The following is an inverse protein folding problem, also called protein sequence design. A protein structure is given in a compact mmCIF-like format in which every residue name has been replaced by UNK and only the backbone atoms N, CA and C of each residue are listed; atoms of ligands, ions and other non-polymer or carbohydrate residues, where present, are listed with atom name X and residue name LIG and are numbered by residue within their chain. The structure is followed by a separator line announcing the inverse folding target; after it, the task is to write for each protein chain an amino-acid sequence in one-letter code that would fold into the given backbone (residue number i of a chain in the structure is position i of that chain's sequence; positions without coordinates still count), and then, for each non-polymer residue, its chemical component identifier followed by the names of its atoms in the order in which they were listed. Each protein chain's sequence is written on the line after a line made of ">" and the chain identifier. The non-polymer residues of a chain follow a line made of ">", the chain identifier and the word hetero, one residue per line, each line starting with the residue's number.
data_IF_444041916144
#
_entry.id   IF_444041916144
#
_cell.length_a   1.000
_cell.length_b   1.000
_cell.length_c   1.000
_cell.angle_alpha   90.00
_cell.angle_beta   90.00
_cell.angle_gamma   90.00
#
_symmetry.space_group_name_H-M   'P 1'
#
loop_
_entity.id
_entity.type
_entity.pdbx_description
1 polymer ?
#
# COMPACT_ATOMS: atom_id res chain seq x y z
N UNK A 1 1.51 0.71 -1.68
CA UNK A 1 1.14 -0.34 -2.37
C UNK A 1 0.12 0.11 -3.53
N UNK A 2 -0.42 -0.12 -4.24
CA UNK A 2 -1.32 0.53 -5.27
C UNK A 2 -2.47 -0.40 -4.53
N UNK A 3 -3.79 -0.30 -4.26
CA UNK A 3 -4.87 -0.42 -3.11
C UNK A 3 -6.29 -0.10 -3.75
N UNK A 4 -6.66 -1.21 -4.78
CA UNK A 4 -8.49 -1.06 -5.36
C UNK A 4 -9.38 -0.43 -4.29
N UNK A 5 -10.23 -0.05 -4.55
CA UNK A 5 -11.14 0.30 -3.56
C UNK A 5 -11.15 1.70 -2.70
N UNK A 6 -9.66 2.03 -2.45
CA UNK A 6 -8.99 3.08 -1.55
C UNK A 6 -9.96 4.55 -2.21
N UNK A 7 -10.65 4.78 -1.22
CA UNK A 7 -11.53 6.52 -1.51
C UNK A 7 -11.31 7.53 -0.29
N UNK A 8 -10.21 8.54 -1.10
CA UNK A 8 -10.11 9.09 -2.51
C UNK A 8 -9.05 8.27 -3.09
N UNK A 9 -8.93 8.08 -4.49
CA UNK A 9 -7.49 7.17 -4.64
C UNK A 9 -6.28 7.57 -4.33
N UNK A 10 -5.21 7.23 -3.86
CA UNK A 10 -3.92 7.18 -3.79
C UNK A 10 -3.05 6.62 -3.80
N UNK A 11 -1.69 6.69 -3.72
CA UNK A 11 -0.58 5.29 -3.10
C UNK A 11 -1.43 5.14 -1.38
N UNK A 12 -1.68 3.89 -1.65
CA UNK A 12 -1.56 2.98 -0.17
C UNK A 12 0.10 2.73 0.86
N UNK A 13 0.22 3.09 1.99
CA UNK A 13 1.09 2.44 2.50
C UNK A 13 0.53 1.47 3.61
N UNK A 14 0.95 0.35 3.89
CA UNK A 14 1.31 -1.02 5.24
C UNK A 14 2.42 -0.80 5.63
N UNK A 15 2.24 -1.81 6.60
CA UNK A 15 3.63 -2.37 7.11
C UNK A 15 3.46 -3.76 7.25
N UNK A 16 4.30 -4.55 7.17
CA UNK A 16 4.52 -5.72 6.80
C UNK A 16 5.50 -6.22 8.30
N UNK A 17 5.28 -7.41 8.92
CA UNK A 17 5.97 -7.44 10.26
C UNK A 17 6.09 -9.32 10.39
N UNK A 18 7.51 -9.64 10.68
CA UNK A 18 8.29 -11.24 10.70
C UNK A 18 7.51 -11.79 12.06
N UNK A 19 6.66 -12.96 11.48
CA UNK A 19 5.93 -13.65 12.83
C UNK A 19 6.01 -15.23 11.96
N UNK A 20 6.23 -16.21 13.10
CA UNK A 20 5.82 -17.68 12.72
C UNK A 20 6.40 -17.86 11.45
N UNK A 21 7.48 -17.30 10.83
CA UNK A 21 8.08 -17.84 9.74
C UNK A 21 8.07 -17.10 8.15
N UNK A 22 6.94 -16.19 8.42
CA UNK A 22 6.63 -15.68 7.09
C UNK A 22 6.58 -14.01 7.62
N UNK A 23 6.24 -13.08 6.19
CA UNK A 23 6.19 -11.98 6.52
C UNK A 23 4.24 -11.91 6.46
N UNK A 24 4.02 -10.84 7.13
CA UNK A 24 2.17 -10.72 7.63
C UNK A 24 2.60 -9.14 7.53
N UNK A 25 0.96 -9.06 6.26
CA UNK A 25 0.97 -7.68 5.87
C UNK A 25 -0.25 -6.87 6.66
N UNK A 26 -0.38 -5.78 7.54
CA UNK A 26 -1.31 -5.32 8.28
C UNK A 26 -1.32 -3.88 7.46
N UNK A 27 -2.55 -3.84 7.52
CA UNK A 27 -3.03 -2.36 7.50
C UNK A 27 -4.24 -1.58 8.43
N UNK A 28 -3.87 -0.52 9.53
CA UNK A 28 -4.29 -0.29 10.36
C UNK A 28 -5.73 0.98 10.21
N UNK A 29 -5.50 1.30 8.66
CA UNK A 29 -6.33 2.20 8.41
C UNK A 29 -7.53 1.63 7.75
N UNK A 30 -7.62 0.35 7.43
CA UNK A 30 -8.90 -0.42 7.15
C UNK A 30 -9.23 0.17 6.02
N UNK A 31 -8.95 0.94 4.71
CA UNK A 31 -9.60 1.96 3.76
C UNK A 31 -9.43 1.44 2.41
N UNK A 32 -8.34 0.34 2.60
CA UNK A 32 -8.98 -0.37 1.30
C UNK A 32 -8.52 -2.26 1.89
N UNK A 33 -9.06 -2.89 0.80
CA UNK A 33 -9.09 -4.53 1.13
C UNK A 33 -7.29 -5.44 0.70
N UNK A 34 -7.05 -5.71 1.58
CA UNK A 34 -5.76 -6.39 1.65
C UNK A 34 -5.18 -7.40 0.38
N UNK A 35 -6.52 -7.89 0.42
CA UNK A 35 -6.12 -8.98 -0.67
C UNK A 35 -6.39 -8.61 -2.46
N UNK A 36 -6.41 -7.18 -2.41
CA UNK A 36 -6.43 -6.71 -3.57
C UNK A 36 -5.11 -5.65 -4.19
N UNK A 37 -4.52 -5.36 -2.88
CA UNK A 37 -3.31 -4.80 -3.02
C UNK A 37 -2.26 -5.33 -3.78
N UNK A 38 -1.54 -4.10 -4.89
CA UNK A 38 -0.02 -4.68 -5.12
C UNK A 38 0.94 -3.97 -4.58
N UNK A 39 1.41 -4.45 -4.20
CA UNK A 39 3.30 -4.00 -3.85
C UNK A 39 3.84 -3.14 -5.10
N UNK A 40 4.33 -1.65 -4.13
CA UNK A 40 4.90 -1.20 -5.33
C UNK A 40 6.42 -1.17 -4.78
N UNK A 41 6.76 -1.30 -3.12
CA UNK A 41 8.17 -1.29 -2.88
C UNK A 41 7.81 -2.35 -1.35
N UNK A 42 8.82 -2.64 -0.64
CA UNK A 42 8.80 -2.58 1.00
C UNK A 42 10.60 -2.09 1.24
N UNK A 43 10.66 -1.54 2.16
CA UNK A 43 11.80 -1.08 3.18
C UNK A 43 11.47 -0.84 4.18
N UNK A 44 12.24 -0.28 5.25
CA UNK A 44 12.51 0.02 6.46
C UNK A 44 11.55 1.47 6.76
N UNK A 45 11.49 2.22 6.47
CA UNK A 45 10.59 2.83 6.51
C UNK A 45 10.15 3.70 4.98
N UNK A 46 9.75 5.20 5.04
CA UNK A 46 9.45 5.78 4.28
C UNK A 46 10.31 6.38 3.17
N UNK A 47 12.08 6.34 3.65
CA UNK A 47 12.92 6.53 2.98
C UNK A 47 13.02 5.68 2.07
N UNK A 48 13.33 4.37 2.74
CA UNK A 48 13.62 3.16 1.35
C UNK A 48 12.35 3.45 0.61
N UNK A 49 11.17 4.08 0.48
CA UNK A 49 10.44 3.65 -0.06
C UNK A 49 9.06 4.69 -0.87
N UNK A 50 10.05 5.79 -0.87
CA UNK A 50 9.25 7.50 -1.23
C UNK A 50 9.16 7.26 -2.65
N UNK A 51 7.88 7.38 -3.02
CA UNK A 51 7.33 7.91 -4.11
C UNK A 51 8.90 8.83 -5.39
N UNK A 52 8.94 9.46 -4.87
CA UNK A 52 10.02 10.90 -5.10
C UNK A 52 10.49 11.42 -3.92
N UNK A 53 11.94 11.51 -4.67
CA UNK A 53 13.03 11.84 -3.47
C UNK A 53 13.63 13.44 -4.31
N UNK A 54 13.04 14.45 -3.48
CA UNK A 54 14.30 15.78 -4.28
C UNK A 54 15.65 15.90 -3.46
N UNK A 55 16.56 15.75 -3.72
CA UNK A 55 17.83 15.37 -3.68
C UNK A 55 18.64 17.00 -2.89
N UNK A 56 17.95 18.36 -4.20
CA UNK A 56 18.60 19.23 -4.61
C UNK A 56 17.49 20.49 -5.08
N UNK A 57 17.69 21.30 -5.17
CA UNK A 57 16.45 22.11 -5.64
C UNK A 57 15.06 21.95 -4.54
N UNK A 58 13.87 23.47 -4.88
CA UNK A 58 12.86 23.26 -4.97
C UNK A 58 12.03 22.57 -5.92
N UNK A 59 10.85 21.43 -5.58
CA UNK A 59 10.30 20.95 -6.77
C UNK A 59 8.47 21.52 -6.10
N UNK A 60 7.35 21.56 -6.82
CA UNK A 60 6.17 21.83 -6.92
C UNK A 60 5.78 20.59 -6.84
N UNK A 61 4.72 19.35 -6.56
CA UNK A 61 4.34 18.40 -6.86
C UNK A 61 2.94 19.38 -7.77
N UNK A 62 2.62 19.69 -8.93
CA UNK A 62 1.46 19.93 -9.15
C UNK A 62 -0.03 19.25 -9.03
N UNK A 63 -0.02 17.97 -9.62
CA UNK A 63 -0.74 17.28 -9.73
C UNK A 63 -0.33 15.43 -9.57
N UNK A 64 -1.35 14.86 -9.00
CA UNK A 64 -0.86 13.24 -8.76
C UNK A 64 -2.40 12.50 -8.78
N UNK A 65 -2.32 11.69 -9.86
CA UNK A 65 -3.16 10.49 -10.28
C UNK A 65 -3.08 9.33 -9.80
N UNK A 66 -3.93 8.29 -9.42
CA UNK A 66 -3.42 7.00 -9.06
C UNK A 66 -4.63 6.30 -9.34
N UNK A 67 -4.81 5.30 -9.97
CA UNK A 67 -5.96 4.41 -10.20
C UNK A 67 -5.49 3.13 -10.02
N UNK A 68 -6.16 2.19 -9.42
CA UNK A 68 -5.60 0.80 -9.11
C UNK A 68 -7.62 0.08 -9.20
N UNK A 69 -7.74 -0.71 -10.07
CA UNK A 69 -8.78 -1.80 -10.17
C UNK A 69 -9.10 -3.31 -9.70
N UNK A 70 -9.93 -3.66 -9.63
CA UNK A 70 -9.59 -5.14 -9.96
C UNK A 70 -10.76 -5.59 -10.97
N UNK A 71 -10.88 -7.26 -11.78
CA UNK A 71 -11.74 -7.53 -12.50
C UNK A 71 -12.68 -8.42 -11.48
N UNK A 72 -14.15 -7.51 -11.73
CA UNK A 72 -15.34 -7.67 -10.67
C UNK A 72 -15.38 -7.63 -10.10
N UNK A 73 -15.86 -7.76 -8.46
CA UNK A 73 -16.20 -7.28 -7.29
C UNK A 73 -15.02 -7.13 -6.43
N UNK A 74 -15.06 -6.07 -5.42
CA UNK A 74 -13.44 -5.58 -4.70
C UNK A 74 -13.89 -7.18 -3.60
N UNK A 75 -12.37 -7.64 -3.42
CA UNK A 75 -12.41 -8.61 -2.41
C UNK A 75 -12.90 -8.18 -0.94
N UNK A 76 -13.49 -9.20 -0.04
CA UNK A 76 -14.09 -8.67 1.28
C UNK A 76 -12.68 -8.95 1.96
N UNK A 77 -12.18 -7.96 3.00
CA UNK A 77 -11.31 -8.08 3.68
C UNK A 77 -12.25 -8.44 5.45
N UNK A 78 -11.52 -9.06 5.94
CA UNK A 78 -11.87 -8.79 7.41
C UNK A 78 -11.03 -7.92 8.50
N UNK A 79 -10.69 -7.50 7.86
CA UNK A 79 -9.79 -6.32 8.66
C UNK A 79 -9.26 -6.78 10.20
N UNK A 80 -9.24 -7.86 10.34
CA UNK A 80 -8.98 -8.76 11.28
C UNK A 80 -7.27 -9.71 11.33
N UNK A 81 -7.37 -10.19 10.31
CA UNK A 81 -6.18 -11.60 9.66
C UNK A 81 -5.25 -11.14 8.90
N UNK A 82 -3.97 -10.84 9.67
CA UNK A 82 -3.10 -10.50 8.50
C UNK A 82 -3.20 -11.30 7.32
N UNK A 83 -1.93 -10.66 6.62
CA UNK A 83 -2.09 -11.30 5.43
C UNK A 83 -0.89 -11.73 4.98
N UNK A 84 -0.88 -13.05 4.86
CA UNK A 84 0.90 -13.90 4.75
C UNK A 84 1.24 -13.53 2.94
N UNK A 85 2.81 -12.85 3.22
CA UNK A 85 3.29 -12.95 1.82
C UNK A 85 4.38 -14.21 1.80
N UNK A 86 4.22 -15.16 1.04
CA UNK A 86 4.64 -16.27 0.84
C UNK A 86 4.92 -17.35 1.81
#
# INVERSE_FOLDING_TARGET
>A
MYAPGLTPMDFHAVFEAWSDGAWWTYDATRRAPRQGMVRIATGRDATDTAFLNVLRGIIALRSIEVTATVTGPLPLDDDLTPRRLC
#
